data_IF_261584781853
#
_entry.id   IF_261584781853
#
_cell.length_a   1.000
_cell.length_b   1.000
_cell.length_c   1.000
_cell.angle_alpha   90.00
_cell.angle_beta   90.00
_cell.angle_gamma   90.00
#
_symmetry.space_group_name_H-M   'P 1'
#
loop_
_entity.id
_entity.type
_entity.pdbx_description
1 polymer ?
#
# COMPACT_ATOMS: atom_id res chain seq x y z
N UNK A 1 9.79 29.61 -3.11
CA UNK A 1 10.12 28.89 -3.97
C UNK A 1 9.58 28.49 -5.16
N UNK A 2 11.08 29.36 -5.89
CA UNK A 2 10.74 28.64 -7.53
C UNK A 2 10.22 27.39 -7.90
N UNK A 3 9.67 27.29 -9.01
CA UNK A 3 8.90 26.09 -9.40
C UNK A 3 10.32 25.10 -9.98
N UNK A 4 10.26 23.82 -9.87
CA UNK A 4 11.11 23.03 -10.61
C UNK A 4 10.70 22.98 -11.76
N UNK A 5 11.37 23.61 -12.68
CA UNK A 5 11.14 22.49 -14.03
C UNK A 5 12.00 21.39 -14.56
N UNK A 6 11.52 20.28 -14.26
CA UNK A 6 11.98 19.16 -14.95
C UNK A 6 11.82 19.37 -16.04
N UNK A 7 13.00 18.82 -17.15
CA UNK A 7 12.85 18.66 -18.30
C UNK A 7 12.85 16.79 -18.19
N UNK A 8 11.64 16.42 -18.41
CA UNK A 8 11.27 14.87 -18.49
C UNK A 8 12.25 14.65 -19.78
N UNK A 9 13.42 13.66 -19.91
CA UNK A 9 13.97 13.37 -20.68
C UNK A 9 13.09 11.92 -21.01
N UNK A 10 12.90 11.46 -22.21
CA UNK A 10 12.23 10.49 -22.53
C UNK A 10 12.86 8.95 -22.59
N UNK A 11 12.78 8.87 -21.38
CA UNK A 11 13.27 7.58 -20.84
C UNK A 11 13.54 7.51 -18.82
N UNK A 12 13.33 8.83 -18.27
CA UNK A 12 12.95 8.48 -16.75
C UNK A 12 11.64 8.66 -16.70
N UNK A 13 11.44 8.39 -15.24
CA UNK A 13 10.11 8.28 -14.53
C UNK A 13 9.70 9.79 -14.03
N UNK A 14 8.32 9.95 -13.83
CA UNK A 14 7.82 11.10 -13.44
C UNK A 14 8.24 11.82 -12.51
N UNK A 15 8.51 11.17 -11.82
CA UNK A 15 9.74 11.50 -10.13
C UNK A 15 10.47 10.98 -9.97
N UNK A 16 11.69 11.74 -9.72
CA UNK A 16 12.79 11.06 -9.15
C UNK A 16 13.06 10.70 -7.76
N UNK A 17 13.30 8.92 -7.75
CA UNK A 17 13.49 7.84 -6.42
C UNK A 17 14.98 8.16 -6.23
N UNK A 18 14.48 7.61 -4.21
CA UNK A 18 16.18 7.52 -3.84
C UNK A 18 16.73 6.14 -4.31
N UNK A 19 17.55 5.63 -5.16
CA UNK A 19 18.17 4.55 -6.06
C UNK A 19 17.73 4.47 -7.78
N UNK A 20 16.75 5.37 -7.70
CA UNK A 20 16.97 5.14 -9.48
C UNK A 20 17.38 5.00 -10.54
N UNK A 21 18.56 4.95 -10.03
CA UNK A 21 20.26 4.43 -10.67
C UNK A 21 21.09 3.73 -10.03
N UNK A 22 20.39 3.15 -9.51
CA UNK A 22 20.42 1.81 -8.21
C UNK A 22 21.39 0.74 -9.88
N UNK A 23 22.43 0.52 -10.07
CA UNK A 23 22.55 -0.76 -10.86
C UNK A 23 22.80 -1.83 -9.72
N UNK A 24 22.50 -2.86 -10.31
CA UNK A 24 22.61 -4.81 -9.83
C UNK A 24 23.56 -5.38 -10.53
N UNK A 25 24.51 -6.56 -9.08
CA UNK A 25 24.82 -7.51 -10.24
C UNK A 25 23.67 -8.41 -10.83
N UNK A 26 24.21 -9.31 -11.72
CA UNK A 26 23.69 -10.30 -12.49
C UNK A 26 24.27 -11.56 -12.08
N UNK A 27 23.77 -12.43 -12.25
CA UNK A 27 24.53 -13.62 -11.68
C UNK A 27 25.63 -14.49 -12.99
N UNK A 28 25.69 -14.01 -13.98
CA UNK A 28 26.51 -13.95 -15.14
C UNK A 28 27.60 -13.18 -14.83
N UNK A 29 27.27 -12.12 -13.81
CA UNK A 29 28.48 -11.20 -13.54
C UNK A 29 28.53 -9.62 -14.36
N UNK A 30 27.22 -9.63 -14.84
CA UNK A 30 26.65 -8.04 -15.37
C UNK A 30 25.99 -7.25 -14.18
N UNK A 31 26.65 -5.60 -14.63
CA UNK A 31 25.46 -5.03 -13.79
C UNK A 31 24.72 -4.10 -15.05
N UNK A 32 23.27 -4.15 -14.33
CA UNK A 32 22.46 -3.37 -15.13
C UNK A 32 21.77 -2.70 -13.64
N UNK A 33 21.29 -1.42 -14.22
CA UNK A 33 20.10 -0.59 -13.77
C UNK A 33 18.74 -1.41 -13.11
N UNK A 34 19.07 -1.20 -11.82
CA UNK A 34 17.39 -2.18 -11.45
C UNK A 34 16.30 -1.31 -11.72
N UNK A 35 15.67 -2.18 -12.15
CA UNK A 35 14.02 -1.83 -12.71
C UNK A 35 13.30 -2.27 -11.59
N UNK A 36 12.66 -1.30 -10.68
CA UNK A 36 11.95 -1.44 -9.69
C UNK A 36 10.24 -1.67 -10.20
N UNK A 37 9.72 -3.04 -10.29
CA UNK A 37 8.47 -3.12 -10.49
C UNK A 37 7.43 -3.73 -9.68
N UNK A 38 8.04 -3.30 -8.15
CA UNK A 38 7.43 -3.79 -6.74
C UNK A 38 6.92 -2.94 -5.94
N UNK A 39 6.37 -1.78 -6.76
CA UNK A 39 5.70 -0.81 -5.89
C UNK A 39 4.75 -0.36 -5.02
N UNK A 40 4.03 -1.51 -5.49
CA UNK A 40 2.77 -1.86 -4.73
C UNK A 40 2.78 -3.03 -3.31
N UNK A 41 3.99 -3.85 -2.87
CA UNK A 41 4.37 -4.04 -1.71
C UNK A 41 5.09 -2.76 -1.12
N UNK A 42 6.33 -2.36 -1.85
CA UNK A 42 6.46 -0.79 -0.71
C UNK A 42 7.46 0.06 -1.99
N UNK A 43 7.62 1.06 -1.97
CA UNK A 43 7.44 2.06 -2.99
C UNK A 43 8.87 2.87 -2.55
N UNK A 44 10.27 3.28 -3.22
CA UNK A 44 10.89 3.72 -2.69
C UNK A 44 10.94 4.78 -2.11
N UNK A 45 11.70 5.75 -1.72
CA UNK A 45 11.36 6.82 -1.24
C UNK A 45 11.55 8.09 -2.66
N UNK A 46 10.54 8.95 -2.26
CA UNK A 46 10.91 10.18 -3.17
C UNK A 46 12.06 10.83 -2.80
N UNK A 47 12.97 11.46 -3.96
CA UNK A 47 14.47 12.02 -3.21
C UNK A 47 13.96 12.92 -2.60
N UNK A 48 12.80 13.88 -2.79
CA UNK A 48 12.80 15.03 -2.31
C UNK A 48 11.88 14.93 -0.65
N UNK A 49 11.70 13.87 -0.37
CA UNK A 49 11.40 13.09 1.06
C UNK A 49 12.58 12.74 1.98
N UNK A 50 13.18 12.41 1.15
CA UNK A 50 14.94 11.94 1.45
C UNK A 50 15.72 13.23 2.02
N UNK A 51 15.48 13.89 1.37
CA UNK A 51 16.09 15.36 1.52
C UNK A 51 15.43 15.84 2.85
N UNK A 52 13.95 16.32 2.50
CA UNK A 52 13.13 16.70 3.40
C UNK A 52 13.38 16.24 4.95
N UNK A 53 13.39 15.11 4.81
CA UNK A 53 14.12 14.09 6.42
C UNK A 53 15.27 13.89 6.61
N UNK A 54 16.82 14.65 6.14
CA UNK A 54 17.88 14.90 6.35
C UNK A 54 17.83 16.01 7.08
N UNK A 55 17.38 17.21 6.47
CA UNK A 55 16.67 18.47 6.80
C UNK A 55 16.06 18.70 8.53
N UNK A 56 15.73 17.54 8.24
CA UNK A 56 14.72 17.80 9.97
C UNK A 56 15.64 17.01 11.21
N UNK A 57 16.34 15.81 10.93
CA UNK A 57 17.37 15.17 11.43
C UNK A 57 18.12 15.97 12.77
N UNK A 58 18.51 17.02 12.45
CA UNK A 58 19.55 17.57 13.45
C UNK A 58 18.80 17.85 14.50
N UNK A 59 17.42 18.40 14.04
CA UNK A 59 16.00 19.12 15.08
C UNK A 59 15.16 18.28 15.63
N UNK A 60 16.03 16.81 15.72
CA UNK A 60 14.59 15.48 16.09
C UNK A 60 14.73 15.62 17.51
N UNK A 61 13.98 16.07 18.11
CA UNK A 61 13.43 15.74 20.07
C UNK A 61 12.38 15.19 20.04
N UNK A 62 12.28 15.40 21.27
CA UNK A 62 10.84 15.24 21.80
C UNK A 62 9.48 15.53 21.45
N UNK A 63 8.87 14.98 20.89
CA UNK A 63 7.41 15.62 20.49
C UNK A 63 6.37 15.85 21.68
N UNK A 64 6.16 17.12 21.77
CA UNK A 64 4.64 17.44 22.80
C UNK A 64 5.54 17.43 24.27
N UNK A 65 6.80 17.56 24.40
CA UNK A 65 7.22 17.06 25.86
C UNK A 65 8.31 18.05 26.19
N UNK A 66 8.95 18.49 25.59
CA UNK A 66 9.92 19.63 25.71
C UNK A 66 10.07 20.69 25.43
N UNK A 67 10.66 21.33 26.20
CA UNK A 67 10.87 23.28 26.10
C UNK A 67 11.72 23.40 25.31
N UNK A 68 12.99 23.04 25.25
CA UNK A 68 14.25 22.77 23.70
C UNK A 68 14.08 23.10 22.47
N UNK A 69 14.69 24.09 22.04
CA UNK A 69 14.61 24.74 20.59
C UNK A 69 14.09 23.32 19.76
N UNK A 70 14.53 21.84 19.35
CA UNK A 70 14.47 20.92 18.98
C UNK A 70 13.41 19.97 19.14
N UNK A 71 13.17 19.85 20.35
CA UNK A 71 11.22 19.57 20.73
C UNK A 71 10.63 20.52 20.19
N UNK A 72 10.80 21.97 20.08
CA UNK A 72 9.79 22.61 19.64
C UNK A 72 9.78 22.78 18.20
N UNK A 73 10.97 22.81 17.25
CA UNK A 73 10.98 22.49 15.84
C UNK A 73 10.10 20.84 15.57
N UNK A 74 10.60 19.68 16.29
CA UNK A 74 10.00 18.61 16.29
C UNK A 74 8.28 18.53 16.67
N UNK A 75 8.07 19.26 17.13
CA UNK A 75 6.53 19.00 17.72
C UNK A 75 5.58 19.94 16.82
N UNK A 76 6.15 21.16 16.01
CA UNK A 76 5.83 21.92 14.79
C UNK A 76 5.23 21.15 13.95
N UNK A 77 6.88 20.52 13.41
CA UNK A 77 6.93 19.33 12.37
C UNK A 77 5.73 18.15 12.16
N UNK A 78 5.75 17.70 13.11
CA UNK A 78 4.58 17.01 13.49
C UNK A 78 3.48 17.10 13.62
N UNK A 79 2.71 18.33 14.10
CA UNK A 79 1.46 19.02 14.24
C UNK A 79 1.19 19.33 12.59
N UNK A 80 2.68 20.52 11.57
CA UNK A 80 2.16 20.72 10.64
C UNK A 80 2.00 19.30 9.29
N UNK A 81 2.27 18.21 9.49
CA UNK A 81 2.63 17.15 8.88
C UNK A 81 1.37 16.36 9.10
N UNK A 82 0.62 16.18 10.13
CA UNK A 82 -0.91 16.28 10.39
C UNK A 82 -2.08 16.91 9.51
N UNK A 83 -1.48 18.51 9.36
CA UNK A 83 -2.67 19.25 8.78
C UNK A 83 -2.28 18.93 7.40
N UNK A 84 -0.88 18.96 6.81
CA UNK A 84 -0.86 18.36 5.80
C UNK A 84 -1.15 17.46 4.99
N UNK A 85 -1.08 16.29 5.57
CA UNK A 85 -2.07 15.17 5.40
C UNK A 85 -3.73 15.05 5.42
N UNK A 86 -4.29 15.72 6.70
CA UNK A 86 -5.44 16.33 6.12
C UNK A 86 -6.02 16.97 5.26
N UNK A 87 -4.81 18.04 4.82
CA UNK A 87 -5.32 18.74 3.35
C UNK A 87 -5.39 17.93 2.36
N UNK A 88 -4.60 17.30 1.88
CA UNK A 88 -4.05 15.83 0.92
C UNK A 88 -5.41 14.99 1.57
N UNK A 89 -6.19 14.60 2.17
CA UNK A 89 -7.36 13.88 2.11
C UNK A 89 -8.75 14.20 1.86
N UNK A 90 -8.10 15.59 2.29
CA UNK A 90 -9.93 16.52 2.14
C UNK A 90 -10.54 16.24 3.44
N UNK A 91 -10.13 16.40 4.26
CA UNK A 91 -10.35 16.07 5.95
C UNK A 91 -11.60 17.40 6.37
N UNK A 92 -13.03 17.02 6.72
CA UNK A 92 -13.98 18.06 7.61
C UNK A 92 -13.22 18.67 8.84
N UNK A 93 -13.95 19.11 9.19
CA UNK A 93 -13.22 20.45 10.69
C UNK A 93 -13.28 19.10 11.82
N UNK A 94 -14.10 18.46 11.72
CA UNK A 94 -14.44 17.33 12.82
C UNK A 94 -13.61 15.98 12.55
N UNK A 95 -13.06 15.91 11.46
CA UNK A 95 -12.50 14.75 11.58
C UNK A 95 -10.72 14.48 12.24
N UNK A 96 -10.84 13.56 12.35
CA UNK A 96 -9.15 13.41 12.93
C UNK A 96 -8.37 12.52 12.01
N UNK A 97 -7.20 13.38 11.99
CA UNK A 97 -5.63 12.03 11.06
C UNK A 97 -4.99 12.14 12.44
N UNK A 98 -4.72 9.98 12.55
CA UNK A 98 -3.92 9.85 13.49
C UNK A 98 -3.04 9.07 12.79
N UNK A 99 -1.86 8.99 13.28
CA UNK A 99 -0.58 8.25 13.03
C UNK A 99 -0.44 7.16 13.38
N UNK A 100 -0.40 6.07 12.03
CA UNK A 100 0.04 4.86 13.16
C UNK A 100 1.11 4.01 12.11
N UNK A 101 1.25 2.54 12.32
CA UNK A 101 2.08 2.37 11.97
C UNK A 101 1.93 1.87 9.94
N UNK A 102 1.15 1.60 10.20
CA UNK A 102 0.65 1.39 8.47
C UNK A 102 -0.95 0.99 8.43
N UNK A 103 -1.72 0.47 7.34
CA UNK A 103 -2.79 0.53 7.26
C UNK A 103 -3.42 -0.88 8.16
N UNK A 104 -2.30 -1.67 8.29
CA UNK A 104 -3.00 -2.97 9.23
C UNK A 104 -3.42 -2.55 10.53
N UNK A 105 -2.17 -1.48 10.86
CA UNK A 105 -2.23 -0.77 12.21
C UNK A 105 -3.70 -0.06 12.53
N UNK A 106 -4.02 0.90 11.49
CA UNK A 106 -5.01 1.81 11.31
C UNK A 106 -5.90 1.02 11.43
N UNK A 107 -6.37 0.04 10.59
CA UNK A 107 -7.55 -0.96 10.62
C UNK A 107 -7.72 -1.96 12.47
N UNK A 108 -6.93 -2.65 13.17
CA UNK A 108 -6.48 -2.52 14.24
C UNK A 108 -7.16 -1.64 15.10
N UNK A 109 -6.83 -0.42 15.02
CA UNK A 109 -6.95 0.98 15.91
C UNK A 109 -8.64 1.23 15.90
N UNK A 110 -9.45 1.14 14.38
CA UNK A 110 -10.68 1.43 13.86
C UNK A 110 -11.61 0.46 14.27
N UNK A 111 -10.92 -1.17 14.41
CA UNK A 111 -11.82 -2.29 15.42
C UNK A 111 -11.77 -1.95 16.68
N UNK A 112 -11.21 -1.99 17.07
CA UNK A 112 -10.93 -1.46 18.74
C UNK A 112 -11.57 -0.24 18.74
N UNK A 113 -12.22 0.86 18.29
CA UNK A 113 -12.94 2.06 18.00
C UNK A 113 -14.45 1.67 18.02
N UNK A 114 -15.08 0.50 17.49
CA UNK A 114 -16.32 0.27 17.19
C UNK A 114 -16.92 -0.15 18.04
N UNK A 115 -18.16 0.59 18.03
CA UNK A 115 -19.62 0.54 18.79
C UNK A 115 -19.84 -1.06 19.52
N UNK A 116 -20.28 -0.91 20.45
CA UNK A 116 -20.45 -2.42 20.77
C UNK A 116 -21.78 -3.02 20.35
N UNK A 117 -21.85 -3.92 19.98
CA UNK A 117 -22.57 -4.68 18.72
C UNK A 117 -22.52 -4.05 17.20
N UNK A 118 -21.65 -3.54 16.90
CA UNK A 118 -21.65 -3.33 15.43
C UNK A 118 -21.34 -4.36 14.68
N UNK A 119 -21.72 -4.36 13.39
CA UNK A 119 -21.53 -5.47 12.47
C UNK A 119 -21.02 -4.58 10.96
N UNK A 120 -19.99 -5.68 10.46
CA UNK A 120 -18.85 -5.36 9.71
C UNK A 120 -19.27 -5.95 8.25
N UNK A 121 -19.82 -5.07 7.05
CA UNK A 121 -19.66 -5.63 6.24
C UNK A 121 -18.12 -5.76 5.06
N UNK A 122 -17.71 -6.54 4.54
CA UNK A 122 -16.68 -6.50 3.83
C UNK A 122 -16.38 -7.41 2.76
N UNK A 123 -15.89 -7.76 1.64
CA UNK A 123 -15.78 -8.58 0.71
C UNK A 123 -14.37 -9.44 0.87
N UNK A 124 -14.55 -11.03 0.28
CA UNK A 124 -13.97 -11.82 0.69
C UNK A 124 -12.64 -11.79 0.18
N UNK A 125 -12.35 -10.82 -1.41
CA UNK A 125 -11.36 -10.69 -1.81
C UNK A 125 -10.47 -9.44 -1.38
N UNK A 126 -10.83 -8.98 0.15
CA UNK A 126 -10.07 -7.66 0.69
C UNK A 126 -8.56 -8.07 0.84
N UNK A 127 -7.73 -7.37 0.63
CA UNK A 127 -6.08 -8.17 1.78
C UNK A 127 -6.23 -8.09 3.14
N UNK A 128 -5.88 -9.14 3.90
CA UNK A 128 -5.52 -9.74 5.22
C UNK A 128 -5.77 -8.02 5.83
N UNK A 129 -5.14 -6.98 5.98
CA UNK A 129 -5.00 -5.87 6.76
C UNK A 129 -6.76 -5.33 7.02
N UNK A 130 -7.53 -5.59 5.19
CA UNK A 130 -8.54 -5.30 5.68
C UNK A 130 -9.65 -6.36 5.88
N UNK A 131 -9.71 -7.69 6.00
CA UNK A 131 -10.25 -8.53 6.38
C UNK A 131 -9.82 -9.11 8.13
N UNK A 132 -8.93 -9.19 8.58
CA UNK A 132 -8.50 -9.70 9.54
C UNK A 132 -8.80 -8.92 10.93
N UNK A 133 -8.58 -7.69 11.57
CA UNK A 133 -9.09 -7.01 12.25
C UNK A 133 -10.87 -6.81 12.46
N UNK A 134 -11.98 -7.24 11.48
CA UNK A 134 -13.05 -7.11 11.63
C UNK A 134 -13.27 -8.16 12.28
N UNK A 135 -12.99 -9.20 12.64
CA UNK A 135 -13.13 -10.91 13.14
C UNK A 135 -13.35 -10.51 14.78
N UNK A 136 -13.30 -9.47 15.42
CA UNK A 136 -13.98 -8.84 16.52
C UNK A 136 -15.12 -8.52 16.82
N UNK A 137 -15.84 -8.18 15.76
CA UNK A 137 -17.34 -7.76 15.29
C UNK A 137 -18.01 -9.02 14.72
N UNK A 138 -19.30 -8.49 14.80
CA UNK A 138 -19.85 -9.51 13.74
C UNK A 138 -19.67 -9.10 12.26
N UNK A 139 -19.59 -10.09 11.71
CA UNK A 139 -18.85 -9.72 10.25
C UNK A 139 -19.81 -10.40 9.01
N UNK A 140 -19.72 -10.01 8.57
CA UNK A 140 -21.07 -10.51 7.35
C UNK A 140 -19.66 -10.55 5.59
N UNK A 141 -19.16 -11.58 5.38
CA UNK A 141 -18.63 -11.68 3.99
C UNK A 141 -19.53 -11.55 2.96
N UNK A 142 -19.17 -10.51 1.99
CA UNK A 142 -20.17 -10.74 0.88
C UNK A 142 -19.63 -11.36 -0.37
N UNK A 143 -18.41 -11.95 -0.23
CA UNK A 143 -17.86 -12.87 -1.44
C UNK A 143 -17.27 -12.30 -2.26
N UNK A 144 -16.92 -12.65 -3.28
CA UNK A 144 -15.92 -12.10 -4.67
C UNK A 144 -17.05 -11.69 -5.81
N UNK A 145 -17.37 -10.75 -5.86
CA UNK A 145 -18.12 -10.30 -6.99
C UNK A 145 -17.61 -10.56 -8.28
N UNK A 146 -18.28 -10.88 -9.10
CA UNK A 146 -18.40 -10.72 -10.62
C UNK A 146 -18.03 -9.86 -11.45
N UNK A 147 -18.36 -8.52 -11.12
CA UNK A 147 -18.59 -6.97 -11.65
C UNK A 147 -19.01 -6.53 -10.52
N UNK A 148 -18.75 -4.67 -10.97
CA UNK A 148 -18.77 -3.73 -10.02
C UNK A 148 -20.30 -3.90 -9.39
N UNK A 149 -21.56 -3.83 -10.51
CA UNK A 149 -22.94 -4.38 -10.01
C UNK A 149 -22.96 -5.28 -9.26
N UNK A 150 -22.58 -6.26 -9.17
CA UNK A 150 -22.54 -7.75 -8.11
C UNK A 150 -22.49 -6.94 -7.07
N UNK A 151 -21.00 -6.35 -6.84
CA UNK A 151 -20.65 -5.91 -5.61
C UNK A 151 -21.78 -5.13 -5.27
N UNK A 152 -22.58 -4.44 -5.52
CA UNK A 152 -23.46 -3.32 -5.40
C UNK A 152 -24.81 -4.00 -4.74
N UNK A 153 -25.32 -5.01 -6.07
CA UNK A 153 -26.16 -5.67 -5.17
C UNK A 153 -25.72 -6.46 -4.67
N UNK A 154 -24.69 -7.28 -3.76
CA UNK A 154 -24.78 -8.05 -2.85
C UNK A 154 -24.42 -7.34 -1.47
N UNK A 155 -23.76 -6.19 -1.49
CA UNK A 155 -24.12 -5.16 -0.23
C UNK A 155 -25.69 -4.33 0.13
N UNK A 156 -26.13 -4.38 -0.95
CA UNK A 156 -27.64 -4.15 -1.08
C UNK A 156 -28.30 -4.92 -0.33
N UNK A 157 -28.28 -6.03 -0.61
CA UNK A 157 -29.13 -7.17 -0.02
C UNK A 157 -28.52 -7.44 1.90
N UNK A 158 -27.37 -7.76 2.02
CA UNK A 158 -26.41 -7.48 3.22
C UNK A 158 -27.25 -6.26 3.94
N UNK A 159 -27.45 -5.46 3.75
CA UNK A 159 -27.39 -3.92 4.21
C UNK A 159 -28.81 -3.79 4.79
N UNK A 160 -29.66 -4.82 3.87
CA UNK A 160 -31.04 -4.63 4.05
C UNK A 160 -31.45 -5.91 4.87
N UNK A 161 -30.86 -6.58 5.59
CA UNK A 161 -30.81 -7.64 6.79
C UNK A 161 -29.83 -6.87 8.35
N UNK A 162 -30.04 -5.97 8.08
CA UNK A 162 -29.05 -5.08 8.97
C UNK A 162 -30.27 -5.11 10.31
N UNK A 163 -29.96 -4.98 11.59
CA UNK A 163 -30.44 -4.74 12.49
C UNK A 163 -31.21 -3.61 13.19
N UNK A 164 -30.45 -2.58 12.47
CA UNK A 164 -30.74 -1.19 13.07
C UNK A 164 -29.70 -0.69 14.35
N UNK A 165 -28.52 -1.59 14.51
CA UNK A 165 -27.31 -1.45 15.12
C UNK A 165 -26.52 -0.55 14.25
N UNK A 166 -25.34 -0.18 15.02
CA UNK A 166 -23.70 0.86 14.20
C UNK A 166 -23.36 -0.74 13.08
N UNK A 167 -23.32 -0.06 11.94
CA UNK A 167 -22.54 -1.07 11.05
C UNK A 167 -21.69 -0.21 10.58
N UNK A 168 -20.41 -0.58 9.81
CA UNK A 168 -19.75 -0.43 8.80
C UNK A 168 -19.75 -1.13 7.89
N UNK A 169 -19.08 -0.62 6.57
CA UNK A 169 -19.11 -1.41 5.36
C UNK A 169 -17.08 -1.45 5.26
N UNK A 170 -16.55 -2.31 4.93
CA UNK A 170 -14.96 -1.81 4.80
C UNK A 170 -14.56 -2.41 3.75
N UNK A 171 -13.94 -1.46 2.82
CA UNK A 171 -13.84 -1.68 0.90
C UNK A 171 -12.25 -1.15 0.65
N UNK A 172 -12.02 -2.12 -0.51
CA UNK A 172 -10.43 -1.72 -1.18
C UNK A 172 -10.87 -0.89 -1.92
N UNK A 173 -10.27 0.76 -1.89
CA UNK A 173 -10.07 1.48 -3.06
C UNK A 173 -9.82 1.28 -3.95
N UNK A 174 -8.43 0.40 -4.56
CA UNK A 174 -8.03 -0.23 -5.42
C UNK A 174 -7.40 -1.41 -5.09
N UNK A 175 -7.66 -2.79 -6.26
CA UNK A 175 -6.98 -4.31 -5.62
C UNK A 175 -5.95 -3.75 -5.85
N UNK A 176 -4.83 -4.39 -4.80
CA UNK A 176 -3.20 -4.81 -4.04
C UNK A 176 -2.88 -6.32 -5.58
N UNK A 177 -3.95 -6.76 -6.11
CA UNK A 177 -3.69 -7.98 -6.86
C UNK A 177 -3.64 -7.27 -8.25
N UNK A 178 -4.90 -6.82 -8.56
CA UNK A 178 -5.24 -6.88 -9.83
C UNK A 178 -5.86 -5.26 -10.57
N UNK A 179 -5.12 -4.41 -9.56
CA UNK A 179 -5.34 -3.18 -9.95
C UNK A 179 -6.23 -2.58 -10.31
N UNK A 180 -7.94 -3.30 -9.75
CA UNK A 180 -9.26 -2.41 -10.21
C UNK A 180 -9.59 -1.50 -9.10
N UNK A 181 -10.32 -0.45 -9.76
CA UNK A 181 -11.07 0.40 -8.70
C UNK A 181 -12.16 0.48 -8.62
N UNK A 182 -12.68 0.47 -6.96
CA UNK A 182 -13.80 -0.44 -6.74
C UNK A 182 -14.77 0.89 -6.98
N UNK A 183 -16.47 0.84 -7.04
CA UNK A 183 -17.17 1.58 -7.05
C UNK A 183 -17.81 2.24 -6.23
N UNK A 184 -16.40 3.39 -5.02
CA UNK A 184 -16.63 3.36 -3.90
C UNK A 184 -17.73 4.87 -3.86
N UNK A 185 -18.00 5.40 -4.74
CA UNK A 185 -19.23 6.28 -4.22
C UNK A 185 -20.40 5.91 -4.41
N UNK A 186 -20.87 4.63 -5.33
CA UNK A 186 -21.81 4.13 -5.39
C UNK A 186 -21.71 3.61 -4.01
N UNK A 187 -20.82 2.99 -3.34
CA UNK A 187 -20.77 2.19 -2.23
C UNK A 187 -21.13 2.38 -1.15
N UNK A 188 -20.62 4.13 -1.15
CA UNK A 188 -20.98 5.29 0.24
C UNK A 188 -22.14 5.67 -0.05
N UNK A 189 -22.81 5.71 -1.15
CA UNK A 189 -23.91 6.39 -1.02
C UNK A 189 -25.28 4.96 -1.00
N UNK A 190 -25.14 4.12 -1.27
CA UNK A 190 -26.00 2.47 -0.78
C UNK A 190 -25.23 2.22 1.22
N UNK A 191 -24.73 2.46 0.90
CA UNK A 191 -24.09 2.16 3.11
C UNK A 191 -24.62 3.44 3.96
N UNK A 192 -24.42 4.66 3.38
CA UNK A 192 -25.51 5.89 3.92
C UNK A 192 -26.52 5.70 3.84
N UNK A 193 -27.60 5.49 2.49
CA UNK A 193 -28.64 5.32 2.62
C UNK A 193 -28.82 4.02 3.50
N UNK A 194 -28.85 3.22 4.16
CA UNK A 194 -29.05 2.24 5.16
C UNK A 194 -28.44 2.39 6.62
N UNK A 195 -27.96 3.95 7.01
CA UNK A 195 -26.89 4.00 7.78
C UNK A 195 -25.98 3.59 8.45
N UNK A 196 -24.96 3.40 7.50
CA UNK A 196 -23.68 2.08 7.52
C UNK A 196 -22.66 3.07 7.28
N UNK A 197 -21.36 3.18 7.69
CA UNK A 197 -20.36 4.00 7.38
C UNK A 197 -19.63 3.41 6.44
N UNK A 198 -19.04 3.83 6.02
CA UNK A 198 -17.77 2.91 5.19
C UNK A 198 -16.14 3.43 5.68
N UNK A 199 -15.52 2.47 5.90
CA UNK A 199 -13.85 2.81 6.04
C UNK A 199 -13.35 2.16 4.44
N UNK A 200 -12.40 3.19 3.32
CA UNK A 200 -11.74 2.71 2.86
C UNK A 200 -10.48 2.56 2.74
N UNK A 201 -9.94 1.34 2.65
CA UNK A 201 -8.34 0.82 2.52
C UNK A 201 -8.17 1.34 1.28
N UNK A 202 -7.25 2.61 1.31
CA UNK A 202 -6.64 3.25 0.48
C UNK A 202 -5.23 3.30 0.13
N UNK A 203 -4.93 1.57 1.04
CA UNK A 203 -3.15 1.28 0.62
C UNK A 203 -2.69 1.50 -0.62
N UNK A 204 -3.32 1.33 -1.82
CA UNK A 204 -3.07 1.18 -3.15
C UNK A 204 -3.44 2.53 -3.35
N UNK A 205 -4.93 2.90 -3.59
CA UNK A 205 -5.63 4.12 -4.14
C UNK A 205 -4.46 5.28 -3.65
N UNK A 206 -4.28 5.58 -2.51
CA UNK A 206 -3.48 6.40 -2.58
C UNK A 206 -2.33 7.39 -2.65
N UNK A 207 -1.46 6.35 -3.69
CA UNK A 207 -0.23 6.46 -4.25
C UNK A 207 -0.63 7.31 -6.22
N UNK A 208 -2.29 6.86 -6.42
CA UNK A 208 -2.43 6.45 -7.82
C UNK A 208 -3.76 7.74 -8.37
N UNK A 209 -4.45 7.87 -7.20
CA UNK A 209 -5.49 8.67 -7.37
C UNK A 209 -5.70 9.52 -6.06
N UNK A 210 -6.82 10.74 -6.33
CA UNK A 210 -6.39 11.62 -5.34
C UNK A 210 -7.83 10.93 -4.29
N UNK A 211 -7.93 10.50 -3.01
CA UNK A 211 -8.49 10.25 -2.24
C UNK A 211 -8.76 11.73 -1.35
N UNK A 212 -9.92 12.29 -1.52
CA UNK A 212 -10.94 13.21 -1.01
C UNK A 212 -12.02 12.68 0.02
N UNK A 213 -11.99 12.54 1.45
CA UNK A 213 -12.86 12.33 2.42
C UNK A 213 -14.01 13.16 2.38
N UNK A 214 -14.33 13.99 2.05
CA UNK A 214 -15.49 15.12 1.64
C UNK A 214 -16.19 14.94 0.94
N UNK A 215 -15.29 14.68 -0.47
CA UNK A 215 -15.52 14.56 -1.87
C UNK A 215 -16.31 12.98 -2.10
N UNK A 216 -15.54 11.99 -1.45
CA UNK A 216 -16.07 10.57 -1.61
C UNK A 216 -17.26 10.68 -0.60
N UNK A 217 -17.19 11.18 0.71
CA UNK A 217 -18.38 11.09 1.58
C UNK A 217 -18.08 10.20 2.73
N UNK A 218 -16.82 9.54 2.24
CA UNK A 218 -16.35 8.28 2.97
C UNK A 218 -16.09 8.38 4.48
N UNK A 219 -16.11 7.50 5.46
CA UNK A 219 -16.49 7.83 6.74
C UNK A 219 -14.98 7.51 7.65
N UNK A 220 -14.12 6.88 7.02
CA UNK A 220 -12.80 6.51 7.31
C UNK A 220 -11.87 6.04 6.28
N UNK A 221 -10.72 6.29 6.02
CA UNK A 221 -9.47 6.29 4.87
C UNK A 221 -8.18 5.90 6.04
N UNK A 222 -7.30 4.58 5.52
CA UNK A 222 -6.45 3.83 5.66
C UNK A 222 -5.69 3.76 4.97
N UNK A 223 -4.42 4.69 4.96
CA UNK A 223 -3.35 3.82 4.20
C UNK A 223 -2.13 3.65 4.93
N UNK A 224 -0.99 3.32 3.96
CA UNK A 224 0.24 3.15 4.30
C UNK A 224 1.44 4.20 3.65
N UNK A 225 2.63 4.69 4.42
CA UNK A 225 3.14 5.69 4.25
C UNK A 225 4.57 5.20 2.71
N UNK A 226 4.71 3.89 3.41
CA UNK A 226 5.87 3.00 2.46
C UNK A 226 5.07 2.90 1.17
N UNK A 227 3.81 2.68 0.75
CA UNK A 227 3.27 2.81 -0.21
C UNK A 227 3.14 3.93 -1.10
N UNK A 228 2.67 5.54 -0.04
CA UNK A 228 2.75 6.67 -0.91
C UNK A 228 4.46 7.09 -0.75
N UNK A 229 5.35 6.69 -1.69
CA UNK A 229 7.04 6.62 -1.30
C UNK A 229 7.56 7.27 -0.27
N UNK A 230 7.17 7.28 0.90
CA UNK A 230 7.52 7.71 2.56
C UNK A 230 7.87 6.26 3.42
N UNK A 231 9.14 5.46 2.91
CA UNK A 231 9.04 4.40 4.01
C UNK A 231 9.51 4.23 5.04
N UNK A 232 9.21 4.91 6.49
CA UNK A 232 9.56 5.50 7.33
C UNK A 232 8.69 5.39 8.71
N UNK A 233 8.04 3.64 8.12
CA UNK A 233 7.33 3.43 9.53
C UNK A 233 6.24 3.66 9.89
N UNK A 234 5.45 4.62 8.96
CA UNK A 234 4.28 5.51 9.51
C UNK A 234 2.98 5.41 8.40
N UNK A 235 1.89 5.23 8.74
CA UNK A 235 0.62 5.17 7.81
C UNK A 235 -0.38 6.33 8.92
N UNK A 236 -1.48 5.85 7.95
CA UNK A 236 -2.22 6.90 8.65
C UNK A 236 -3.88 6.25 8.91
N UNK A 237 -4.80 7.14 9.71
CA UNK A 237 -5.65 6.82 9.89
C UNK A 237 -6.53 8.07 10.13
N UNK A 238 -7.74 8.42 9.20
CA UNK A 238 -8.37 9.56 8.91
C UNK A 238 -9.74 9.45 8.72
N UNK A 239 -10.50 10.16 9.43
CA UNK A 239 -12.41 10.46 9.49
C UNK A 239 -13.27 10.41 10.80
N UNK A 240 -13.84 10.32 10.66
CA UNK A 240 -14.90 10.68 12.23
C UNK A 240 -14.49 10.63 13.58
N UNK A 241 -14.47 11.43 13.97
CA UNK A 241 -13.97 11.40 15.48
C UNK A 241 -14.72 10.80 16.62
N UNK A 242 -16.12 10.63 16.53
CA UNK A 242 -16.87 10.17 17.75
C UNK A 242 -16.93 9.22 17.96
N UNK A 243 -16.57 7.87 17.11
CA UNK A 243 -16.17 6.72 17.71
C UNK A 243 -14.98 6.62 17.44
N UNK A 244 -13.70 7.14 17.14
CA UNK A 244 -12.43 7.01 17.91
C UNK A 244 -12.68 7.26 19.37
N UNK A 245 -12.86 8.64 19.63
CA UNK A 245 -13.33 9.42 21.14
C UNK A 245 -13.87 8.48 21.67
N UNK A 246 -15.08 7.78 21.80
CA UNK A 246 -16.05 6.68 22.28
C UNK A 246 -15.20 5.68 22.54
N UNK A 247 -14.14 5.30 22.00
CA UNK A 247 -13.21 3.90 22.17
C UNK A 247 -12.30 3.98 23.27
N UNK A 248 -11.86 2.72 23.36
CA UNK A 248 -10.53 2.74 24.47
C UNK A 248 -9.41 3.01 23.68
N UNK A 249 -8.50 3.89 24.29
CA UNK A 249 -7.20 4.03 23.74
C UNK A 249 -6.54 3.07 23.13
N UNK A 250 -6.02 3.31 21.61
CA UNK A 250 -5.43 2.11 21.03
C UNK A 250 -3.94 1.64 22.02
N UNK A 251 -2.99 2.65 21.81
CA UNK A 251 -2.04 2.70 23.19
C UNK A 251 -2.32 3.37 23.97
N UNK A 252 -2.57 2.81 25.43
CA UNK A 252 -2.52 3.39 27.02
C UNK A 252 -1.37 3.22 26.97
N UNK A 253 -0.48 4.70 27.51
CA UNK A 253 0.80 5.23 28.02
C UNK A 253 0.15 6.39 28.08
N UNK A 254 1.76 7.08 28.65
CA UNK A 254 2.17 8.45 28.39
C UNK A 254 1.92 9.24 27.61
N UNK A 255 1.02 10.18 26.91
CA UNK A 255 0.20 11.16 26.21
C UNK A 255 -0.55 11.15 25.97
N UNK A 256 -0.98 9.92 26.13
CA UNK A 256 -2.87 9.10 25.60
C UNK A 256 -3.21 9.55 26.86
N UNK A 257 -3.21 9.79 28.19
CA UNK A 257 -3.54 10.56 29.04
C UNK A 257 -3.93 11.65 29.41
N UNK A 258 -4.66 12.44 30.25
CA UNK A 258 -4.72 13.38 30.90
C UNK A 258 -4.35 13.34 32.50
N UNK A 259 -4.96 12.32 32.84
CA UNK A 259 -4.62 12.16 34.48
C UNK A 259 -4.27 10.98 34.16
N UNK A 260 -3.56 10.57 35.74
CA UNK A 260 -3.79 9.48 36.62
C UNK A 260 -3.89 9.60 37.98
N UNK A 261 -4.69 8.57 38.60
CA UNK A 261 -4.95 8.40 40.52
C UNK A 261 -4.71 7.05 40.14
N UNK A 262 -5.11 6.90 41.97
CA UNK A 262 -5.02 5.48 42.08
C UNK A 262 -6.05 4.66 41.86
N UNK A 263 -7.39 5.87 41.50
CA UNK A 263 -8.88 5.18 41.63
C UNK A 263 -9.11 5.34 40.19
N UNK A 264 -8.32 5.69 39.05
CA UNK A 264 -9.19 5.69 37.68
C UNK A 264 -7.92 6.39 36.27
N UNK A 265 -8.36 6.44 35.42
CA UNK A 265 -7.48 7.52 34.30
C UNK A 265 -8.58 8.37 33.70
N UNK A 266 -8.26 9.21 33.67
CA UNK A 266 -8.84 10.58 32.65
C UNK A 266 -7.78 10.11 31.37
N UNK A 267 -8.62 9.80 30.08
CA UNK A 267 -8.18 9.20 28.97
C UNK A 267 -7.99 10.62 27.74
N UNK A 268 -6.63 10.90 27.68
CA UNK A 268 -6.99 12.15 26.37
C UNK A 268 -8.56 12.32 25.30
N UNK A 269 -8.22 13.06 24.60
CA UNK A 269 -9.30 13.25 23.30
C UNK A 269 -8.41 13.35 21.42
N UNK A 270 -9.04 13.35 21.02
CA UNK A 270 -8.39 13.73 19.62
C UNK A 270 -7.59 12.02 19.61
N UNK A 271 -6.52 13.00 18.32
CA UNK A 271 -5.23 12.05 18.33
C UNK A 271 -4.39 11.53 19.11
N UNK A 272 -4.33 12.28 20.70
CA UNK A 272 -3.40 12.16 21.66
C UNK A 272 -3.79 11.02 22.14
N UNK A 273 -5.15 10.73 22.40
CA UNK A 273 -5.89 9.13 22.76
C UNK A 273 -5.19 8.35 21.97
N UNK A 274 -4.81 7.91 21.06
CA UNK A 274 -4.66 6.71 20.35
C UNK A 274 -2.78 6.62 19.87
N UNK A 275 -2.60 8.16 20.19
CA UNK A 275 -0.90 8.11 19.71
C UNK A 275 0.27 7.85 21.14
N UNK A 276 -0.24 7.19 21.94
CA UNK A 276 0.86 7.02 23.23
C UNK A 276 1.93 6.83 23.33
N UNK A 277 2.62 7.25 23.84
CA UNK A 277 4.48 7.20 23.77
C UNK A 277 4.79 8.50 22.94
N UNK A 278 6.37 7.97 22.47
CA UNK A 278 6.43 8.97 21.56
C UNK A 278 6.01 8.51 19.97
N UNK A 279 5.56 9.26 19.53
CA UNK A 279 5.31 8.76 17.96
C UNK A 279 6.25 8.93 17.34
N UNK A 280 6.08 8.67 15.70
CA UNK A 280 6.69 7.97 14.67
C UNK A 280 7.05 9.40 13.85
N UNK A 281 7.75 10.68 14.73
CA UNK A 281 7.66 11.95 14.00
C UNK A 281 8.30 11.89 12.69
N UNK A 282 9.55 11.17 12.16
CA UNK A 282 9.93 11.56 11.05
C UNK A 282 9.04 10.71 9.85
N UNK A 283 8.73 9.28 10.29
CA UNK A 283 7.72 8.30 9.65
C UNK A 283 6.76 9.38 8.80
N UNK A 284 6.18 10.13 10.27
CA UNK A 284 4.65 11.16 9.53
C UNK A 284 4.59 12.38 8.92
N UNK A 285 6.23 12.85 9.71
CA UNK A 285 7.20 14.26 8.48
C UNK A 285 7.43 13.80 7.34
N UNK A 286 7.88 12.41 6.84
CA UNK A 286 8.11 11.74 5.70
C UNK A 286 6.57 11.50 4.76
N UNK A 287 5.41 11.29 4.98
CA UNK A 287 4.30 11.12 4.85
C UNK A 287 3.71 12.56 4.41
N UNK A 288 4.26 13.36 5.12
CA UNK A 288 3.41 14.94 4.74
C UNK A 288 4.20 15.26 3.73
N UNK A 289 5.56 15.10 3.22
CA UNK A 289 6.62 15.14 2.55
C UNK A 289 6.04 14.82 0.97
N UNK A 290 5.29 13.67 1.51
CA UNK A 290 5.18 12.43 -0.11
C UNK A 290 4.17 12.99 -0.59
N UNK A 291 3.17 13.19 -0.04
CA UNK A 291 1.79 13.49 -0.19
C UNK A 291 2.06 15.10 -0.91
N UNK A 292 2.78 16.02 -0.21
CA UNK A 292 2.64 17.71 -0.88
C UNK A 292 3.15 17.33 -2.38
N UNK A 293 4.51 16.61 -2.53
CA UNK A 293 5.46 16.18 -4.04
C UNK A 293 4.14 15.93 -4.26
N UNK A 294 3.02 14.47 -4.83
CA UNK A 294 2.36 14.47 -4.97
C UNK A 294 1.45 15.30 -5.60
N UNK A 295 0.78 16.15 -4.62
CA UNK A 295 -0.27 17.39 -5.01
C UNK A 295 0.30 18.29 -6.34
N UNK A 296 2.16 18.40 -5.70
CA UNK A 296 2.83 19.68 -6.41
C UNK A 296 3.43 19.01 -8.08
N UNK A 297 3.02 17.86 -8.12
CA UNK A 297 2.84 17.26 -9.72
C UNK A 297 1.34 17.12 -10.09
N UNK A 298 0.70 17.25 -9.35
CA UNK A 298 -0.61 17.14 -10.07
C UNK A 298 -1.21 16.06 -10.54
N UNK A 299 -2.64 15.43 -10.41
CA UNK A 299 -2.97 14.20 -10.07
C UNK A 299 -2.98 13.67 -11.92
N UNK A 300 -3.30 14.83 -12.49
CA UNK A 300 -3.55 14.34 -14.13
C UNK A 300 -2.53 13.92 -14.66
N UNK A 301 -1.22 14.61 -14.13
CA UNK A 301 0.11 13.80 -14.60
C UNK A 301 0.81 12.37 -14.64
N UNK A 302 0.44 12.65 -12.92
CA UNK A 302 0.74 11.38 -12.36
C UNK A 302 -0.27 10.36 -13.19
N UNK A 303 -1.46 10.23 -13.13
CA UNK A 303 -2.60 9.01 -13.65
C UNK A 303 -2.12 8.79 -15.27
N UNK A 304 -2.10 10.22 -15.84
CA UNK A 304 -2.11 10.24 -17.69
C UNK A 304 -0.43 9.40 -17.39
N UNK A 305 0.62 9.32 -16.92
CA UNK A 305 2.04 8.76 -17.21
C UNK A 305 1.92 7.45 -16.32
N UNK A 306 0.58 6.97 -15.36
CA UNK A 306 0.70 5.32 -15.04
C UNK A 306 -0.18 4.66 -15.99
N UNK A 307 -1.19 5.48 -16.73
CA UNK A 307 -2.38 5.00 -18.09
C UNK A 307 -1.71 4.63 -18.81
N UNK A 308 -0.39 5.13 -19.17
CA UNK A 308 0.03 4.79 -20.23
C UNK A 308 1.19 4.22 -20.82
N UNK A 309 2.20 3.43 -19.18
CA UNK A 309 2.88 2.56 -18.37
C UNK A 309 1.60 1.36 -18.29
N UNK A 310 0.66 1.08 -18.06
CA UNK A 310 -0.31 -0.14 -17.82
C UNK A 310 -0.38 -0.20 -19.36
N UNK A 311 -1.12 0.43 -19.97
CA UNK A 311 -1.68 0.06 -21.17
C UNK A 311 -0.20 -0.73 -22.23
N UNK A 312 0.59 -0.10 -22.05
CA UNK A 312 1.87 -0.95 -22.63
C UNK A 312 2.10 -2.23 -22.10
N UNK A 313 2.22 -2.15 -20.45
CA UNK A 313 2.36 -3.34 -19.65
C UNK A 313 1.66 -4.46 -20.53
N UNK A 314 -0.10 -4.15 -19.96
CA UNK A 314 -0.95 -5.10 -20.27
C UNK A 314 -0.76 -5.32 -21.72
N UNK A 315 -1.08 -4.46 -23.14
CA UNK A 315 -0.71 -4.87 -24.46
C UNK A 315 0.19 -5.88 -24.49
N UNK A 316 1.88 -5.97 -24.04
CA UNK A 316 2.79 -6.47 -24.00
C UNK A 316 2.85 -7.64 -23.75
N UNK A 317 2.12 -7.71 -22.76
CA UNK A 317 1.56 -9.52 -21.97
C UNK A 317 0.60 -9.83 -22.32
N UNK A 318 -0.25 -9.41 -23.02
CA UNK A 318 -1.20 -9.73 -23.80
C UNK A 318 -1.11 -10.48 -25.17
N UNK A 319 0.09 -10.15 -25.78
CA UNK A 319 0.64 -10.39 -27.15
C UNK A 319 2.26 -12.03 -26.63
N UNK A 320 2.47 -11.74 -25.42
CA UNK A 320 3.25 -13.15 -25.41
C UNK A 320 2.53 -14.19 -25.16
N UNK A 321 3.01 -15.67 -26.20
CA UNK A 321 2.59 -16.79 -26.02
C UNK A 321 2.99 -17.61 -24.41
N UNK A 322 1.68 -18.04 -24.31
CA UNK A 322 1.83 -18.89 -22.82
C UNK A 322 1.83 -17.28 -21.83
N UNK A 323 1.61 -16.60 -21.79
CA UNK A 323 1.52 -15.41 -20.27
C UNK A 323 -0.08 -15.09 -20.24
N UNK A 324 -0.24 -15.16 -19.29
CA UNK A 324 -1.69 -14.79 -18.59
C UNK A 324 -1.96 -14.07 -17.46
N UNK A 325 -2.29 -12.99 -17.68
CA UNK A 325 -3.01 -11.82 -16.64
C UNK A 325 -4.11 -12.16 -15.63
N UNK A 326 -4.24 -11.74 -14.68
CA UNK A 326 -5.19 -11.97 -14.15
C UNK A 326 -6.35 -10.92 -13.54
N UNK A 327 -7.68 -10.74 -13.80
CA UNK A 327 -8.27 -9.45 -13.47
C UNK A 327 -9.94 -9.94 -12.75
N UNK A 328 -10.10 -9.22 -11.72
CA UNK A 328 -10.88 -9.52 -10.82
C UNK A 328 -12.72 -9.35 -12.04
N UNK A 329 -12.48 -8.72 -12.52
CA UNK A 329 -13.73 -8.00 -13.63
C UNK A 329 -13.54 -7.68 -14.95
N UNK A 330 -14.45 -7.92 -16.12
CA UNK A 330 -14.09 -7.60 -16.87
C UNK A 330 -13.18 -6.45 -17.34
N UNK A 331 -12.30 -6.46 -18.26
CA UNK A 331 -11.44 -5.45 -18.99
C UNK A 331 -12.10 -4.28 -19.17
N UNK A 332 -12.06 -3.08 -19.08
CA UNK A 332 -12.72 -1.80 -18.94
C UNK A 332 -14.02 -1.62 -18.39
N UNK A 333 -14.39 -2.79 -17.43
CA UNK A 333 -15.62 -2.45 -16.53
C UNK A 333 -15.36 -1.58 -15.51
N UNK A 334 -13.93 -1.37 -15.11
CA UNK A 334 -13.49 -0.22 -14.08
C UNK A 334 -12.66 0.62 -14.12
N UNK A 335 -11.99 1.82 -13.94
CA UNK A 335 -10.65 2.09 -14.10
C UNK A 335 -9.86 1.21 -13.21
N UNK A 336 -8.35 1.34 -13.51
CA UNK A 336 -7.70 0.66 -12.43
C UNK A 336 -6.34 1.42 -12.88
N UNK A 337 -5.87 0.83 -11.45
CA UNK A 337 -3.98 1.67 -11.29
C UNK A 337 -3.44 0.40 -11.61
N UNK A 338 -2.06 1.24 -11.69
CA UNK A 338 -1.24 0.58 -11.92
C UNK A 338 0.13 -0.83 -11.48
N UNK A 339 -1.05 -1.76 -11.29
CA UNK A 339 -1.07 -3.30 -10.78
C UNK A 339 -1.37 -4.16 -11.62
N UNK A 340 -0.55 -5.10 -11.96
CA UNK A 340 -0.84 -6.38 -13.14
C UNK A 340 -0.33 -7.27 -12.16
N UNK A 341 -1.09 -8.82 -11.85
CA UNK A 341 -0.58 -9.74 -12.00
C UNK A 341 -0.80 -10.54 -12.76
N UNK A 342 -0.14 -11.84 -13.55
CA UNK A 342 0.34 -12.32 -14.37
C UNK A 342 1.25 -13.48 -14.40
N UNK A 343 1.13 -14.89 -14.96
CA UNK A 343 1.77 -16.14 -14.99
C UNK A 343 2.30 -16.57 -16.51
N UNK A 344 3.16 -17.00 -16.26
CA UNK A 344 3.65 -17.79 -17.33
C UNK A 344 3.53 -19.32 -17.41
N UNK A 345 2.95 -19.73 -18.65
CA UNK A 345 2.61 -21.60 -18.21
C UNK A 345 3.50 -22.44 -18.41
N UNK A 346 3.25 -23.27 -17.54
CA UNK A 346 4.62 -24.43 -17.38
C UNK A 346 5.36 -23.56 -16.29
N UNK A 347 5.20 -22.24 -15.32
CA UNK A 347 6.66 -22.00 -14.88
C UNK A 347 6.10 -21.84 -13.40
N UNK A 348 6.84 -21.89 -12.15
CA UNK A 348 6.85 -21.78 -11.00
C UNK A 348 6.74 -20.10 -10.87
N UNK A 349 5.67 -19.21 -10.28
CA UNK A 349 5.66 -17.56 -10.19
C UNK A 349 7.12 -17.66 -8.86
N UNK A 350 7.50 -17.92 -8.41
CA UNK A 350 8.46 -17.94 -7.40
C UNK A 350 9.72 -18.00 -8.14
N UNK A 351 9.39 -18.92 -9.14
CA UNK A 351 11.24 -19.53 -10.10
C UNK A 351 11.56 -18.36 -11.10
N UNK A 352 10.28 -17.61 -11.66
CA UNK A 352 9.92 -16.73 -12.58
C UNK A 352 10.30 -15.35 -11.91
N UNK A 353 9.89 -15.21 -10.87
CA UNK A 353 10.44 -13.75 -9.79
C UNK A 353 12.27 -13.49 -9.83
N UNK A 354 12.04 -14.68 -9.32
CA UNK A 354 14.02 -14.98 -8.49
C UNK A 354 14.76 -14.76 -10.17
N UNK A 355 14.19 -15.40 -11.37
CA UNK A 355 14.84 -15.24 -12.59
C UNK A 355 15.13 -13.65 -13.11
N UNK A 356 13.83 -13.24 -12.92
CA UNK A 356 13.94 -12.25 -13.42
C UNK A 356 15.05 -10.83 -12.70
N UNK A 357 14.82 -11.20 -11.24
CA UNK A 357 15.55 -10.32 -10.07
C UNK A 357 17.23 -10.76 -10.54
N UNK A 358 17.51 -11.59 -10.93
CA UNK A 358 18.81 -12.94 -10.44
C UNK A 358 19.36 -12.80 -12.64
N UNK A 359 19.02 -12.54 -13.26
CA UNK A 359 18.92 -12.54 -14.54
C UNK A 359 18.97 -11.48 -15.42
N UNK A 360 18.05 -10.49 -14.84
CA UNK A 360 17.34 -9.74 -15.72
C UNK A 360 17.57 -8.16 -14.51
N UNK A 361 17.56 -8.04 -14.10
CA UNK A 361 17.91 -6.75 -12.37
C UNK A 361 16.54 -6.53 -12.15
N UNK A 362 15.54 -7.25 -12.22
CA UNK A 362 13.69 -6.50 -12.25
C UNK A 362 13.21 -7.18 -11.22
N UNK A 363 13.08 -6.51 -9.87
CA UNK A 363 12.07 -6.64 -9.41
C UNK A 363 10.71 -6.25 -8.89
N UNK A 364 9.97 -7.59 -8.83
CA UNK A 364 8.55 -7.80 -8.87
C UNK A 364 8.57 -8.99 -7.42
N UNK A 365 6.95 -9.07 -7.35
CA UNK A 365 6.53 -9.71 -6.14
C UNK A 365 6.11 -11.32 -6.84
N UNK A 366 6.20 -12.22 -5.94
CA UNK A 366 5.82 -13.36 -6.27
C UNK A 366 4.71 -13.69 -4.87
N UNK A 367 4.02 -14.39 -5.17
CA UNK A 367 3.39 -15.17 -4.27
C UNK A 367 1.47 -15.00 -3.79
N UNK A 368 0.87 -14.70 -3.08
CA UNK A 368 -0.72 -14.90 -3.13
C UNK A 368 -1.15 -13.49 -2.60
N UNK A 369 -0.35 -12.56 -1.87
CA UNK A 369 -0.20 -10.56 -2.03
C UNK A 369 -1.21 -10.47 -0.83
N UNK A 370 -0.95 -11.37 -0.01
CA UNK A 370 -1.69 -11.03 1.39
C UNK A 370 -3.25 -11.29 0.63
N UNK A 371 -3.71 -11.70 -0.11
CA UNK A 371 -5.06 -12.11 -0.75
C UNK A 371 -5.05 -13.27 -1.04
N UNK A 372 -5.27 -14.27 -0.28
CA UNK A 372 -5.26 -15.51 -0.10
C UNK A 372 -6.80 -16.34 -1.22
N UNK A 373 -7.82 -15.37 -0.53
CA UNK A 373 -8.97 -15.82 -0.60
C UNK A 373 -9.51 -15.48 -2.17
N UNK A 374 -9.03 -14.23 -3.13
CA UNK A 374 -8.93 -13.94 -3.87
C UNK A 374 -7.95 -14.93 -5.18
N UNK A 375 -7.02 -15.30 -4.15
CA UNK A 375 -5.92 -16.16 -5.26
C UNK A 375 -6.58 -17.44 -5.54
N UNK A 376 -7.44 -17.66 -4.62
CA UNK A 376 -7.93 -19.22 -4.35
C UNK A 376 -9.26 -18.80 -5.54
N UNK A 377 -10.25 -17.82 -5.64
CA UNK A 377 -11.38 -17.58 -6.63
C UNK A 377 -10.53 -17.93 -8.01
N UNK A 378 -9.03 -16.85 -8.05
CA UNK A 378 -8.28 -17.60 -9.58
C UNK A 378 -8.60 -19.10 -9.69
N UNK A 379 -7.55 -19.81 -8.65
CA UNK A 379 -7.56 -21.08 -9.02
C UNK A 379 -8.87 -21.58 -9.49
N UNK A 380 -9.73 -21.86 -8.86
CA UNK A 380 -11.56 -22.12 -8.98
C UNK A 380 -11.58 -21.66 -10.32
N UNK A 381 -11.74 -20.85 -10.90
CA UNK A 381 -12.50 -19.90 -12.07
C UNK A 381 -11.10 -20.71 -13.23
N UNK A 382 -10.26 -20.52 -13.31
CA UNK A 382 -8.87 -20.24 -14.10
C UNK A 382 -8.10 -21.32 -14.23
N UNK A 383 -7.70 -22.20 -12.71
CA UNK A 383 -6.64 -22.99 -12.63
C UNK A 383 -5.61 -22.80 -12.27
N UNK A 384 -4.49 -23.47 -11.99
CA UNK A 384 -2.79 -22.71 -11.46
C UNK A 384 -2.79 -23.12 -9.80
N UNK A 385 -1.85 -22.72 -9.41
CA UNK A 385 -0.96 -22.85 -7.93
C UNK A 385 -1.78 -21.84 -6.93
N UNK A 386 -2.26 -21.09 -7.30
CA UNK A 386 -3.18 -19.61 -6.46
C UNK A 386 -1.68 -18.73 -6.12
N UNK A 387 -1.05 -18.61 -6.47
CA UNK A 387 0.44 -17.82 -6.93
C UNK A 387 0.56 -17.15 -7.77
N UNK A 388 0.89 -16.03 -8.00
CA UNK A 388 1.46 -15.36 -8.85
C UNK A 388 2.74 -14.03 -9.35
N UNK A 389 3.07 -13.61 -10.07
CA UNK A 389 3.87 -12.64 -10.30
C UNK A 389 3.25 -11.50 -10.38
N UNK A 390 3.60 -10.27 -9.62
CA UNK A 390 3.16 -9.00 -9.51
C UNK A 390 4.04 -7.66 -10.16
N UNK A 391 3.89 -7.43 -11.28
CA UNK A 391 4.65 -6.02 -11.39
C UNK A 391 3.31 -4.79 -11.34
N UNK A 392 4.50 -3.69 -10.52
CA UNK A 392 3.48 -2.77 -10.29
C UNK A 392 4.25 -1.45 -10.37
N UNK A 393 3.60 -0.20 -11.29
CA UNK A 393 4.12 1.11 -11.59
C UNK A 393 4.11 1.08 -10.52
N UNK A 394 5.07 2.70 -10.58
CA UNK A 394 4.96 3.81 -9.53
C UNK A 394 5.33 5.21 -10.36
N UNK A 395 5.49 6.19 -9.82
CA UNK A 395 5.61 7.49 -10.45
C UNK A 395 7.80 7.61 -10.83
N UNK A 396 8.27 6.89 -10.50
CA UNK A 396 9.39 6.19 -11.12
C UNK A 396 9.43 5.59 -12.19
N UNK A 397 8.76 4.79 -12.24
CA UNK A 397 8.60 3.68 -13.63
C UNK A 397 8.92 4.68 -15.11
N UNK A 398 9.68 3.86 -15.26
CA UNK A 398 10.02 4.60 -16.90
C UNK A 398 9.67 3.60 -18.00
N UNK A 399 9.18 4.08 -18.96
CA UNK A 399 9.06 3.20 -20.19
C UNK A 399 9.55 2.00 -20.48
N UNK A 400 11.26 2.20 -20.43
CA UNK A 400 12.45 1.29 -20.55
C UNK A 400 12.17 0.08 -19.46
N UNK A 401 11.50 0.55 -18.20
CA UNK A 401 11.81 -0.08 -17.53
C UNK A 401 10.52 -1.50 -17.66
N UNK A 402 9.33 -1.10 -18.19
CA UNK A 402 8.43 -1.69 -18.98
C UNK A 402 8.53 -2.97 -20.17
N UNK A 403 9.50 -2.21 -21.08
CA UNK A 403 10.08 -3.17 -21.57
C UNK A 403 11.01 -4.24 -21.60
N UNK A 404 11.47 -3.58 -20.63
CA UNK A 404 13.02 -4.75 -20.15
C UNK A 404 12.20 -5.73 -19.42
N UNK A 405 11.36 -5.68 -18.84
CA UNK A 405 10.42 -6.80 -17.78
C UNK A 405 9.59 -7.51 -19.27
N UNK A 406 9.05 -6.78 -20.35
CA UNK A 406 7.99 -8.07 -21.38
C UNK A 406 9.49 -8.68 -22.15
N UNK A 407 10.63 -8.15 -22.75
CA UNK A 407 11.77 -8.76 -23.60
C UNK A 407 12.54 -10.15 -22.64
N UNK A 408 12.00 -9.62 -21.14
CA UNK A 408 12.67 -11.03 -20.46
C UNK A 408 11.24 -12.07 -19.89
N UNK A 409 10.06 -11.33 -19.56
CA UNK A 409 9.53 -12.59 -19.57
C UNK A 409 9.22 -13.12 -21.07
N UNK A 410 9.23 -12.79 -22.19
CA UNK A 410 9.51 -13.10 -23.26
C UNK A 410 10.21 -14.32 -23.54
N UNK A 411 11.85 -13.86 -23.23
CA UNK A 411 12.45 -14.91 -23.32
C UNK A 411 12.45 -15.83 -22.75
N UNK A 412 12.46 -15.87 -21.18
CA UNK A 412 12.11 -16.62 -19.92
C UNK A 412 10.67 -17.85 -20.60
N UNK A 413 9.83 -17.60 -20.93
CA UNK A 413 8.58 -18.08 -21.61
C UNK A 413 8.80 -18.88 -22.85
N UNK A 414 9.91 -18.54 -23.45
CA UNK A 414 10.10 -19.03 -24.68
C UNK A 414 11.55 -20.32 -24.08
N UNK A 415 12.37 -19.80 -23.66
CA UNK A 415 13.91 -20.10 -23.77
C UNK A 415 14.01 -20.82 -22.25
N UNK A 416 13.18 -20.95 -21.03
CA UNK A 416 13.11 -21.34 -19.64
C UNK A 416 14.07 -20.13 -19.10
N UNK A 417 14.83 -20.24 -17.83
CA UNK A 417 15.64 -20.18 -17.02
C UNK A 417 16.84 -20.25 -17.15
N UNK A 418 17.61 -19.31 -17.46
CA UNK A 418 19.17 -19.41 -17.93
C UNK A 418 20.00 -19.78 -16.75
N UNK A 419 19.63 -19.74 -15.53
CA UNK A 419 20.35 -20.19 -14.47
C UNK A 419 19.98 -21.49 -13.80
N UNK A 420 20.79 -21.77 -12.40
CA UNK A 420 19.82 -22.81 -11.30
C UNK A 420 19.59 -22.33 -10.53
N UNK A 421 18.24 -22.77 -10.31
CA UNK A 421 17.98 -22.21 -8.33
C UNK A 421 17.52 -23.66 -7.82
N UNK A 422 17.73 -23.09 -6.31
CA UNK A 422 17.20 -23.78 -5.41
C UNK A 422 16.37 -23.06 -4.50
N UNK A 423 15.20 -23.86 -4.14
CA UNK A 423 14.34 -23.09 -2.56
C UNK A 423 14.97 -23.43 -1.54
N UNK A 424 14.97 -22.68 -1.02
CA UNK A 424 15.29 -22.56 0.79
C UNK A 424 14.32 -21.77 1.48
N UNK A 425 13.93 -22.32 2.68
CA UNK A 425 13.28 -22.30 3.57
C UNK A 425 11.82 -21.01 3.25
N UNK A 426 11.54 -21.70 1.97
CA UNK A 426 10.25 -20.81 1.26
C UNK A 426 10.49 -19.96 0.19
N UNK A 427 11.69 -19.68 -0.83
CA UNK A 427 12.44 -18.56 -0.96
C UNK A 427 13.03 -19.26 -2.29
N UNK A 428 12.90 -19.10 -3.77
CA UNK A 428 13.52 -19.76 -4.88
C UNK A 428 14.73 -18.53 -4.80
N UNK A 429 16.29 -19.36 -4.85
CA UNK A 429 17.74 -18.37 -4.79
C UNK A 429 18.56 -18.89 -5.81
N UNK A 430 19.24 -18.35 -6.36
CA UNK A 430 20.13 -18.79 -7.44
C UNK A 430 21.33 -19.48 -7.19
N UNK A 431 21.26 -20.38 -7.46
CA UNK A 431 22.83 -21.84 -6.68
C UNK A 431 23.77 -21.97 -7.87
N UNK A 432 24.96 -21.15 -7.77
CA UNK A 432 25.63 -20.49 -6.84
C UNK A 432 24.88 -19.29 -7.11
N UNK A 433 24.95 -18.52 -6.13
CA UNK A 433 24.53 -16.60 -5.96
C UNK A 433 26.03 -15.90 -6.19
N UNK A 434 26.47 -16.16 -7.51
CA UNK A 434 27.82 -15.09 -7.47
C UNK A 434 27.58 -13.73 -6.72
N UNK A 435 26.54 -13.15 -6.84
CA UNK A 435 26.45 -12.06 -6.98
C UNK A 435 26.75 -11.43 -5.49
N UNK A 436 27.88 -10.10 -5.77
CA UNK A 436 28.69 -9.20 -4.54
C UNK A 436 27.26 -8.61 -3.85
N UNK A 437 27.40 -8.55 -2.69
CA UNK A 437 26.62 -7.75 -1.64
C UNK A 437 26.81 -6.24 -0.82
N UNK A 438 26.40 -5.61 -0.99
CA UNK A 438 26.67 -4.21 0.13
C UNK A 438 26.75 -4.42 1.43
N UNK A 439 27.97 -3.92 1.71
CA UNK A 439 28.31 -4.39 3.44
C UNK A 439 26.64 -4.01 4.05
N UNK A 440 27.01 -2.28 4.16
CA UNK A 440 26.38 -1.73 4.53
C UNK A 440 26.05 -1.56 5.99
N UNK A 441 27.85 -1.06 6.21
CA UNK A 441 28.39 -0.83 7.86
C UNK A 441 28.70 -2.22 7.99
N UNK A 442 29.03 -3.41 7.22
CA UNK A 442 29.29 -4.63 7.91
C UNK A 442 28.09 -5.42 8.85
N UNK A 443 26.14 -4.83 8.61
CA UNK A 443 25.09 -4.94 9.07
C UNK A 443 24.73 -6.71 8.07
N UNK A 444 24.99 -6.57 6.71
CA UNK A 444 25.02 -8.05 5.77
C UNK A 444 25.85 -8.50 5.91
N UNK A 445 27.15 -8.83 6.28
CA UNK A 445 28.48 -9.31 6.69
C UNK A 445 27.89 -10.77 7.02
N UNK A 446 27.73 -11.86 6.47
CA UNK A 446 27.30 -13.32 6.62
C UNK A 446 27.00 -14.31 5.32
N UNK A 447 26.29 -15.51 5.76
CA UNK A 447 25.88 -16.27 4.37
C UNK A 447 24.62 -15.82 4.63
N UNK A 448 23.68 -15.73 3.21
CA UNK A 448 22.07 -15.51 3.39
C UNK A 448 21.36 -16.74 3.32
N UNK A 449 21.13 -16.65 4.84
CA UNK A 449 20.11 -18.23 4.89
C UNK A 449 18.73 -16.71 4.44
N UNK A 450 18.06 -17.47 3.49
CA UNK A 450 16.70 -16.97 3.06
C UNK A 450 15.73 -16.96 3.75
N UNK A 451 15.38 -15.90 4.31
CA UNK A 451 14.52 -15.16 5.34
C UNK A 451 12.99 -16.15 5.06
N UNK A 452 12.72 -16.51 5.94
CA UNK A 452 11.11 -17.39 5.79
C UNK A 452 10.27 -16.83 5.36
N UNK A 453 9.51 -16.61 3.97
CA UNK A 453 8.41 -15.75 3.48
C UNK A 453 7.03 -16.34 4.11
N UNK A 454 6.86 -15.33 5.62
CA UNK A 454 5.26 -15.88 5.78
C UNK A 454 4.53 -15.60 5.02
N UNK A 455 4.67 -15.54 3.77
CA UNK A 455 3.24 -15.32 2.87
C UNK A 455 3.27 -16.51 1.51
N UNK A 456 3.86 -17.65 2.08
CA UNK A 456 4.24 -18.79 1.08
C UNK A 456 3.63 -20.36 1.96
N UNK A 457 2.98 -20.13 2.80
CA UNK A 457 2.53 -21.04 3.61
C UNK A 457 0.63 -21.06 3.58
#
# INVERSE_FOLDING_TARGET
>A
MAPIQTSISAGDGLLELVGHDLSVPLVDGEWVRYANLDNAASAPALQSVAAAVEELLPYYGSVHRGAGFASLVSTEAYTRARELVGEFLGTREDDLVLFTRNTTDAFNLLAGALPAGATVLTFTGEHHANLLPWRRADVRDLGIPASPAEALAALERALRTLGGGPALVSVTGASNVTGEVWPIEEIVALAHAHGARVALDAAQLAAHRPVDITALDVDYVAFSGHKVYAPYGAGVLAGRADWLNAGQPYLAGGGAVRRVTADGVEWGTGPARHEGGTPAALGAFAIAAAVNALQQTGWDQIVAHELELLDRLLTGLDALDGVRTYELWERGACDRVGVVSFNVEGLDPALLAAALGAEHGIGVRDGAFCAHPLMDHFVARDGGSGQAVRASIGVGTSADDIDRLLAAVDRIAREGVGWTYVERNGSVLPNPDPRPRPSLGGLLDGPVDGGASPCRS
#
